data_IF_664431148644
#
_entry.id   IF_664431148644
#
_cell.length_a   1.000
_cell.length_b   1.000
_cell.length_c   1.000
_cell.angle_alpha   90.00
_cell.angle_beta   90.00
_cell.angle_gamma   90.00
#
_symmetry.space_group_name_H-M   'P 1'
#
loop_
_entity.id
_entity.type
_entity.pdbx_description
1 polymer ?
#
# COMPACT_ATOMS: atom_id res chain seq x y z
N UNK A 1 17.90 -1.10 -6.71
CA UNK A 1 16.07 -1.61 -6.99
C UNK A 1 16.31 -2.84 -6.01
N UNK A 2 14.09 -2.61 -5.17
CA UNK A 2 14.09 -3.62 -4.45
C UNK A 2 12.72 -4.08 -4.60
N UNK A 3 12.30 -5.48 -4.84
CA UNK A 3 10.90 -5.76 -5.01
C UNK A 3 10.31 -6.58 -4.22
N UNK A 4 9.43 -6.00 -3.19
CA UNK A 4 8.81 -6.95 -1.95
C UNK A 4 8.07 -7.93 -2.56
N UNK A 5 8.20 -8.92 -1.99
CA UNK A 5 7.03 -9.60 -1.34
C UNK A 5 6.05 -8.88 -0.63
N UNK A 6 4.86 -8.28 -0.53
CA UNK A 6 4.30 -7.75 0.37
C UNK A 6 3.54 -9.45 1.41
N UNK A 7 3.80 -8.53 2.73
CA UNK A 7 2.70 -9.51 3.67
C UNK A 7 1.87 -10.20 3.04
N UNK A 8 1.84 -11.47 3.44
CA UNK A 8 0.55 -12.44 2.58
C UNK A 8 1.21 -13.27 1.21
N UNK A 9 2.02 -12.54 0.76
CA UNK A 9 2.65 -13.12 -0.75
C UNK A 9 4.17 -13.65 -0.55
N UNK A 10 4.30 -14.32 -1.64
CA UNK A 10 5.91 -15.17 -2.14
C UNK A 10 6.30 -15.84 -0.87
N UNK A 11 7.44 -15.00 -0.25
CA UNK A 11 8.17 -16.11 0.55
C UNK A 11 8.33 -14.71 1.90
N UNK A 12 7.68 -13.78 1.77
CA UNK A 12 7.18 -13.05 3.23
C UNK A 12 5.80 -13.60 4.06
N UNK A 13 6.02 -13.27 5.39
CA UNK A 13 5.04 -13.70 6.34
C UNK A 13 3.54 -13.86 5.75
N UNK A 14 3.13 -15.04 6.42
CA UNK A 14 1.56 -15.16 6.02
C UNK A 14 0.97 -15.33 7.60
N UNK A 15 0.32 -14.32 8.29
CA UNK A 15 -0.33 -14.47 9.68
C UNK A 15 -1.62 -14.59 9.10
N UNK A 16 -2.30 -15.61 9.67
CA UNK A 16 -3.63 -16.20 9.70
C UNK A 16 -4.63 -15.27 10.33
N UNK A 17 -4.38 -14.27 10.73
CA UNK A 17 -5.36 -13.05 12.09
C UNK A 17 -5.57 -11.77 11.23
N UNK A 18 -6.75 -11.35 10.36
CA UNK A 18 -7.09 -10.67 9.49
C UNK A 18 -7.06 -9.01 9.64
N UNK A 19 -7.06 -8.87 11.56
CA UNK A 19 -6.10 -8.08 11.53
C UNK A 19 -4.81 -7.24 11.53
N UNK A 20 -3.93 -8.56 11.09
CA UNK A 20 -2.54 -8.18 10.81
C UNK A 20 -2.42 -7.44 9.43
N UNK A 21 -3.30 -7.39 8.52
CA UNK A 21 -3.00 -6.69 7.17
C UNK A 21 -4.48 -5.58 7.16
N UNK A 22 -4.27 -4.97 8.37
CA UNK A 22 -4.97 -4.10 8.17
C UNK A 22 -4.05 -2.90 7.81
N UNK A 23 -4.89 -1.62 6.70
CA UNK A 23 -3.83 -0.35 6.03
C UNK A 23 -2.41 -0.10 7.10
N UNK A 24 -3.51 0.30 8.00
CA UNK A 24 -2.62 0.92 8.88
C UNK A 24 -0.99 0.70 9.75
N UNK A 25 -1.26 -1.01 10.05
CA UNK A 25 -0.63 -2.38 10.15
C UNK A 25 0.80 -2.11 8.95
N UNK A 26 0.16 -2.21 7.85
CA UNK A 26 0.83 -2.31 6.52
C UNK A 26 1.60 -1.16 6.00
N UNK A 27 0.91 0.32 6.01
CA UNK A 27 2.08 1.12 5.99
C UNK A 27 2.81 1.02 6.78
N UNK A 28 2.91 1.20 8.57
CA UNK A 28 3.68 0.65 9.15
C UNK A 28 4.94 0.60 8.80
N UNK A 29 4.65 -1.12 8.62
CA UNK A 29 5.53 -2.01 8.45
C UNK A 29 6.45 -1.51 7.43
N UNK A 30 5.61 -0.87 5.66
CA UNK A 30 6.33 -0.50 4.92
C UNK A 30 7.44 0.45 4.75
N UNK A 31 7.08 1.56 6.04
CA UNK A 31 7.90 2.58 6.24
C UNK A 31 8.98 2.08 7.01
N UNK A 32 8.89 1.29 8.30
CA UNK A 32 9.84 0.64 9.03
C UNK A 32 11.03 -0.45 8.22
N UNK A 33 10.29 -0.94 6.80
CA UNK A 33 11.07 -1.63 5.64
C UNK A 33 12.02 -0.75 4.91
N UNK A 34 11.74 0.33 4.36
CA UNK A 34 12.07 1.05 3.74
C UNK A 34 13.35 2.35 5.19
N UNK A 35 12.79 2.26 6.24
CA UNK A 35 14.05 2.62 7.02
C UNK A 35 15.32 1.95 6.78
N UNK A 36 14.78 0.88 6.71
CA UNK A 36 16.21 -0.51 7.32
C UNK A 36 17.05 -0.05 6.17
N UNK A 37 17.01 0.69 5.34
CA UNK A 37 18.09 0.53 4.15
C UNK A 37 18.48 1.61 4.33
N UNK A 38 18.85 2.57 5.20
CA UNK A 38 19.28 3.90 6.12
C UNK A 38 19.20 5.05 4.78
N UNK A 39 18.08 4.88 4.04
CA UNK A 39 17.98 6.05 3.16
C UNK A 39 16.87 7.22 3.52
N UNK A 40 17.34 8.53 3.34
CA UNK A 40 16.26 9.93 3.86
C UNK A 40 15.32 9.56 2.62
N UNK A 41 14.79 9.31 1.49
CA UNK A 41 13.87 9.17 0.73
C UNK A 41 14.35 7.71 -0.07
N UNK A 42 13.22 7.36 -0.55
CA UNK A 42 13.07 6.86 -1.50
C UNK A 42 11.85 6.97 -3.13
N UNK A 43 12.01 6.11 -4.15
CA UNK A 43 10.92 6.25 -5.14
C UNK A 43 10.11 4.98 -4.80
N UNK A 44 8.73 5.05 -4.87
CA UNK A 44 7.54 3.72 -4.86
C UNK A 44 7.00 3.86 -6.21
N UNK A 45 7.38 2.53 -6.75
CA UNK A 45 6.68 1.90 -7.78
C UNK A 45 5.42 1.06 -7.37
N UNK A 46 3.98 1.50 -7.90
CA UNK A 46 3.05 0.33 -7.11
C UNK A 46 2.07 0.36 -8.22
N UNK A 47 1.46 -1.30 -8.73
CA UNK A 47 0.79 -1.91 -9.37
C UNK A 47 -0.61 -2.81 -8.43
N UNK A 48 -2.06 -2.05 -8.94
CA UNK A 48 -3.01 -2.77 -7.77
C UNK A 48 -2.64 -2.61 -6.30
N UNK A 49 -2.87 -3.57 -5.39
CA UNK A 49 -2.77 -3.38 -4.00
C UNK A 49 -1.45 -2.80 -3.90
N UNK A 50 -0.48 -3.12 -4.73
CA UNK A 50 1.56 -2.48 -4.24
C UNK A 50 1.04 -0.88 -4.64
N UNK A 51 -0.06 -0.08 -5.50
CA UNK A 51 -0.15 1.16 -6.08
C UNK A 51 -1.38 1.49 -4.93
N UNK A 52 -2.21 0.61 -4.51
CA UNK A 52 -2.80 0.98 -3.62
C UNK A 52 -2.11 1.73 -2.06
N UNK A 53 -0.99 0.93 -1.55
CA UNK A 53 -0.22 1.09 -0.31
C UNK A 53 0.55 2.19 -0.81
N UNK A 54 0.84 2.31 -2.21
CA UNK A 54 1.57 3.35 -2.29
C UNK A 54 0.88 4.88 -2.23
N UNK A 55 -0.23 4.87 -2.61
CA UNK A 55 -1.42 5.85 -1.96
C UNK A 55 -1.18 6.38 -1.07
N UNK A 56 -1.20 5.09 0.23
CA UNK A 56 -0.58 5.92 1.61
C UNK A 56 0.42 6.19 1.82
N UNK A 57 1.16 5.24 1.26
CA UNK A 57 2.60 5.78 1.83
C UNK A 57 3.03 7.23 1.64
N UNK A 58 2.52 7.73 0.37
CA UNK A 58 2.77 8.70 -0.18
C UNK A 58 1.90 9.82 0.55
N UNK A 59 0.70 9.55 1.36
CA UNK A 59 -0.40 10.80 2.00
C UNK A 59 -0.06 10.83 3.36
N UNK A 60 0.40 9.63 3.91
CA UNK A 60 0.87 9.13 5.28
C UNK A 60 2.69 9.71 5.73
N UNK A 61 3.14 9.71 4.81
CA UNK A 61 4.51 9.37 5.12
C UNK A 61 5.58 9.82 3.70
N UNK A 62 5.04 11.10 3.41
CA UNK A 62 5.62 12.11 2.19
C UNK A 62 6.61 12.91 2.93
N UNK A 63 7.49 12.17 3.90
CA UNK A 63 8.39 12.97 4.52
C UNK A 63 9.68 11.53 3.75
N UNK A 64 9.38 10.61 3.85
CA UNK A 64 10.43 9.34 3.38
C UNK A 64 9.90 9.01 1.69
N UNK A 65 9.44 9.85 0.79
CA UNK A 65 8.66 9.22 -0.25
C UNK A 65 9.41 10.55 -1.00
N UNK A 66 10.61 10.34 -2.38
CA UNK A 66 10.40 11.24 -3.25
C UNK A 66 9.43 11.67 -4.51
N UNK A 67 9.34 10.35 -4.95
CA UNK A 67 8.69 9.66 -6.15
C UNK A 67 7.55 8.94 -6.03
N UNK A 68 6.05 8.68 -6.56
CA UNK A 68 5.47 7.79 -6.04
C UNK A 68 4.59 7.75 -7.88
N UNK A 69 5.25 6.37 -8.51
CA UNK A 69 4.51 5.96 -10.05
C UNK A 69 3.26 4.96 -9.49
N UNK A 70 1.83 4.79 -9.81
CA UNK A 70 0.71 4.35 -9.62
C UNK A 70 0.29 3.68 -11.29
N UNK A 71 0.67 2.30 -11.52
CA UNK A 71 0.05 1.85 -12.11
C UNK A 71 -0.94 0.54 -12.13
N UNK A 72 -2.13 0.98 -13.21
CA UNK A 72 -3.33 0.46 -12.77
C UNK A 72 -4.37 0.72 -11.50
N UNK A 73 -4.09 1.54 -10.37
CA UNK A 73 -4.74 1.62 -9.16
C UNK A 73 -4.96 2.64 -8.90
N UNK A 74 -5.89 3.21 -8.95
CA UNK A 74 -6.81 4.59 -8.88
C UNK A 74 -6.64 5.28 -7.96
N UNK A 75 -6.79 6.03 -7.14
CA UNK A 75 -6.55 6.71 -5.91
C UNK A 75 -8.00 6.32 -4.77
N UNK A 76 -7.65 6.26 -3.68
CA UNK A 76 -8.34 5.42 -3.06
C UNK A 76 -9.64 6.59 -2.83
N UNK A 77 -9.68 7.39 -2.98
CA UNK A 77 -10.72 8.20 -2.55
C UNK A 77 -11.85 8.19 -4.14
N UNK A 78 -11.28 7.95 -5.17
CA UNK A 78 -11.91 7.67 -6.30
C UNK A 78 -13.09 6.48 -5.99
N UNK A 79 -11.95 5.69 -5.77
CA UNK A 79 -12.09 3.92 -6.09
C UNK A 79 -13.49 3.73 -4.54
N UNK A 80 -13.31 4.24 -3.47
CA UNK A 80 -14.17 3.79 -3.05
C UNK A 80 -15.34 4.50 -2.68
N UNK A 81 -15.57 6.00 -3.46
CA UNK A 81 -16.45 6.73 -3.72
C UNK A 81 -17.86 6.13 -5.02
N UNK A 82 -16.92 5.28 -5.29
CA UNK A 82 -17.44 4.31 -6.91
C UNK A 82 -17.74 2.74 -6.12
N UNK A 83 -17.55 2.22 -5.06
CA UNK A 83 -17.70 0.95 -4.61
C UNK A 83 -18.95 1.13 -4.02
N UNK A 84 -19.46 1.91 -3.01
CA UNK A 84 -20.79 1.91 -2.48
C UNK A 84 -21.97 2.50 -3.50
N UNK A 85 -21.52 2.39 -4.88
CA UNK A 85 -22.84 2.97 -5.36
C UNK A 85 -23.57 1.92 -6.13
N UNK A 86 -22.98 0.56 -6.78
CA UNK A 86 -23.44 -0.43 -7.43
C UNK A 86 -23.58 -1.65 -6.61
N UNK A 87 -23.59 -1.91 -5.76
CA UNK A 87 -23.82 -3.29 -4.69
C UNK A 87 -24.24 -3.04 -3.66
N UNK A 88 -25.29 -2.21 -3.17
CA UNK A 88 -26.12 -2.49 -2.12
C UNK A 88 -27.44 -2.16 -2.12
N UNK A 89 -27.81 -2.11 -3.68
CA UNK A 89 -29.70 -2.06 -3.93
C UNK A 89 -29.56 -3.76 -4.60
N UNK A 90 -29.17 -4.30 -4.51
CA UNK A 90 -29.33 -5.67 -5.03
C UNK A 90 -29.05 -6.76 -3.92
N UNK A 91 -30.05 -7.05 -2.89
CA UNK A 91 -29.39 -7.53 -1.90
C UNK A 91 -30.76 -7.24 -0.74
#
# INVERSE_FOLDING_TARGET
VVALDLKGFGDSDKPTKSKCYKIEILIDELRRFILTFGVDQCSIIGHDLGGLLGWYMAALHSDIIFKFVAISSPHPNYYWSRINRSRMLDD
#
